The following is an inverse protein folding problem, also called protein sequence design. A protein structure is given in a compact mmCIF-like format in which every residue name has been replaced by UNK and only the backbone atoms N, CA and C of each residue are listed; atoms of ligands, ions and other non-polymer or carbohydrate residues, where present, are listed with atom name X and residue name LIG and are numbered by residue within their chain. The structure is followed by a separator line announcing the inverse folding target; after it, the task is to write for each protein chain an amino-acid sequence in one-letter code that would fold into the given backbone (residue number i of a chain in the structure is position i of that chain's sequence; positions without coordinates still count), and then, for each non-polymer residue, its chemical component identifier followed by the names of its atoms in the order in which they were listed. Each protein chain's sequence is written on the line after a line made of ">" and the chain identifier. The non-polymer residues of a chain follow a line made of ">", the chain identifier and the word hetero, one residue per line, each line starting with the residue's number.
data_IF_876032858182
#
_entry.id   IF_876032858182
#
_cell.length_a   1.000
_cell.length_b   1.000
_cell.length_c   1.000
_cell.angle_alpha   90.00
_cell.angle_beta   90.00
_cell.angle_gamma   90.00
#
_symmetry.space_group_name_H-M   'P 1'
#
loop_
_entity.id
_entity.type
_entity.pdbx_description
1 polymer ?
#
# COMPACT_ATOMS: atom_id res chain seq x y z
N UNK A 1 -27.87 16.90 -10.62
CA UNK A 1 -27.07 18.21 -10.11
C UNK A 1 -25.97 17.25 -9.21
N UNK A 2 -24.87 18.15 -8.50
CA UNK A 2 -24.24 17.28 -7.65
C UNK A 2 -24.74 16.29 -7.01
N UNK A 3 -26.00 16.38 -6.40
CA UNK A 3 -27.00 14.84 -5.41
C UNK A 3 -27.42 13.88 -6.54
N UNK A 4 -27.66 13.88 -7.78
CA UNK A 4 -27.35 12.83 -8.50
C UNK A 4 -26.12 12.13 -8.60
N UNK A 5 -24.88 12.76 -8.89
CA UNK A 5 -23.80 11.71 -8.64
C UNK A 5 -23.85 11.23 -7.24
N UNK A 6 -24.38 11.71 -5.66
CA UNK A 6 -23.88 11.26 -4.50
C UNK A 6 -25.38 10.23 -4.14
N UNK A 7 -25.85 10.07 -5.23
CA UNK A 7 -27.07 8.46 -5.19
C UNK A 7 -26.29 7.41 -6.25
N UNK A 8 -26.21 8.17 -7.20
CA UNK A 8 -25.28 6.67 -7.53
C UNK A 8 -24.37 6.26 -7.38
N UNK A 9 -23.53 7.18 -6.63
CA UNK A 9 -22.64 6.96 -5.40
C UNK A 9 -22.60 5.98 -4.17
N UNK A 10 -23.67 6.40 -3.91
CA UNK A 10 -24.15 5.52 -2.67
C UNK A 10 -24.68 4.03 -2.71
N UNK A 11 -24.39 3.83 -4.25
CA UNK A 11 -24.62 2.28 -4.31
C UNK A 11 -23.69 1.98 -4.96
N UNK A 12 -22.32 2.77 -5.18
CA UNK A 12 -20.67 2.30 -5.54
C UNK A 12 -20.01 2.93 -4.99
N UNK A 13 -19.69 2.28 -3.34
CA UNK A 13 -18.59 2.99 -2.92
C UNK A 13 -17.22 3.93 -3.52
N UNK A 14 -17.47 5.13 -3.30
CA UNK A 14 -16.43 6.09 -3.62
C UNK A 14 -15.20 5.10 -3.11
N UNK A 15 -14.64 4.83 -3.97
CA UNK A 15 -13.16 4.59 -3.63
C UNK A 15 -11.94 4.75 -2.59
N UNK A 16 -11.86 6.10 -2.93
CA UNK A 16 -11.33 7.06 -1.74
C UNK A 16 -12.41 7.08 -0.70
N UNK A 17 -13.55 7.03 -0.59
CA UNK A 17 -14.11 7.41 0.61
C UNK A 17 -13.78 5.88 1.62
N UNK A 18 -13.85 5.01 0.95
CA UNK A 18 -13.44 3.21 1.32
C UNK A 18 -11.72 3.54 1.84
N UNK A 19 -11.16 4.41 1.17
CA UNK A 19 -9.12 3.99 1.44
C UNK A 19 -9.27 4.47 2.98
N UNK A 20 -10.26 6.46 2.81
CA UNK A 20 -9.76 7.19 3.99
C UNK A 20 -10.49 6.17 5.24
N UNK A 21 -11.92 5.88 4.86
CA UNK A 21 -12.32 4.85 5.89
C UNK A 21 -12.17 3.79 6.68
N UNK A 22 -10.56 3.33 6.27
CA UNK A 22 -10.00 2.30 6.87
C UNK A 22 -9.44 2.97 8.19
N UNK A 23 -9.92 2.66 9.10
CA UNK A 23 -8.98 2.60 10.80
C UNK A 23 -7.23 1.90 10.75
N UNK A 24 -6.66 2.26 11.89
CA UNK A 24 -5.57 2.04 12.01
C UNK A 24 -5.09 0.65 12.48
N UNK A 25 -6.63 -0.02 13.13
CA UNK A 25 -6.25 -1.11 13.88
C UNK A 25 -6.26 -2.28 12.54
N UNK A 26 -7.29 -1.79 11.20
CA UNK A 26 -7.39 -2.41 10.17
C UNK A 26 -6.46 -2.51 9.10
N UNK A 27 -5.73 -1.73 9.22
CA UNK A 27 -4.36 -1.16 8.72
C UNK A 27 -2.96 -2.17 9.45
N UNK A 28 -3.31 -2.00 10.46
CA UNK A 28 -2.32 -3.06 10.94
C UNK A 28 -2.38 -4.23 10.94
N UNK A 29 -3.77 -4.81 10.89
CA UNK A 29 -3.80 -6.29 10.57
C UNK A 29 -3.35 -6.74 9.52
N UNK A 30 -4.06 -6.22 8.04
CA UNK A 30 -3.60 -6.27 6.81
C UNK A 30 -1.98 -6.25 6.76
N UNK A 31 -1.17 -5.44 7.47
CA UNK A 31 0.46 -5.54 6.88
C UNK A 31 0.59 -6.41 8.08
N UNK A 32 -0.22 -6.65 9.07
CA UNK A 32 0.75 -7.75 9.76
C UNK A 32 0.69 -9.48 9.30
N UNK A 33 -1.20 -9.37 7.96
CA UNK A 33 -1.04 -10.39 7.49
C UNK A 33 0.40 -10.41 6.43
N UNK A 34 0.21 -9.16 5.72
CA UNK A 34 1.36 -9.18 4.99
C UNK A 34 2.67 -10.08 5.13
N UNK A 35 3.54 -9.50 6.54
CA UNK A 35 4.46 -9.78 6.93
C UNK A 35 4.57 -11.18 7.51
N UNK A 36 3.41 -12.04 7.95
CA UNK A 36 3.53 -13.13 8.13
C UNK A 36 3.42 -14.03 7.29
N UNK A 37 2.48 -13.97 6.15
CA UNK A 37 2.89 -14.54 4.82
C UNK A 37 3.90 -14.77 3.72
N UNK A 38 4.95 -13.52 3.83
CA UNK A 38 6.55 -12.96 3.40
C UNK A 38 7.71 -14.04 4.31
N UNK A 39 7.13 -13.80 5.75
CA UNK A 39 7.90 -14.30 5.89
C UNK A 39 9.57 -13.42 6.91
N UNK A 40 8.72 -11.88 6.14
CA UNK A 40 9.95 -11.12 6.82
C UNK A 40 9.19 -9.83 6.77
N UNK A 41 9.78 -8.96 6.98
CA UNK A 41 9.96 -7.31 6.98
C UNK A 41 9.27 -6.65 8.35
N UNK A 42 9.42 -5.39 8.71
CA UNK A 42 8.92 -4.81 9.62
C UNK A 42 7.35 -3.66 9.47
N UNK A 43 6.70 -4.25 10.19
CA UNK A 43 5.30 -3.66 10.24
C UNK A 43 5.40 -1.90 11.49
N UNK A 44 5.36 -0.60 10.77
CA UNK A 44 5.81 0.35 11.44
C UNK A 44 4.34 1.04 11.44
N UNK A 45 4.27 2.30 12.42
CA UNK A 45 3.72 3.59 11.87
C UNK A 45 4.25 4.21 10.84
N UNK A 46 3.31 5.30 9.92
CA UNK A 46 3.85 5.87 9.03
C UNK A 46 2.70 7.16 9.06
N UNK A 47 3.37 8.05 8.07
CA UNK A 47 2.21 9.00 6.89
C UNK A 47 1.91 8.78 5.96
N UNK A 48 0.60 8.90 5.66
CA UNK A 48 0.33 8.48 3.96
C UNK A 48 -0.09 10.15 3.58
N UNK A 49 0.42 10.94 2.70
CA UNK A 49 -0.10 12.31 2.04
C UNK A 49 -0.88 12.02 1.19
N UNK A 50 -2.21 13.19 1.49
CA UNK A 50 -3.46 13.21 0.54
C UNK A 50 -2.95 13.72 -0.46
N UNK A 51 -3.56 13.19 -1.87
CA UNK A 51 -3.31 14.24 -3.24
C UNK A 51 -2.04 14.16 -3.65
N UNK A 52 -1.17 13.27 -3.28
CA UNK A 52 0.37 13.36 -4.47
C UNK A 52 0.91 14.71 -4.77
N UNK A 53 1.10 15.61 -3.40
CA UNK A 53 1.86 16.99 -3.50
C UNK A 53 1.11 18.27 -3.90
N UNK A 54 -0.21 17.80 -3.89
CA UNK A 54 -1.37 19.11 -4.36
C UNK A 54 -1.95 19.39 -3.18
N UNK A 55 -1.99 18.48 -2.10
CA UNK A 55 -2.21 19.08 -0.72
C UNK A 55 -1.42 18.96 0.34
N UNK A 56 0.00 19.27 0.46
CA UNK A 56 1.27 19.30 0.76
C UNK A 56 0.78 18.88 2.65
N UNK A 57 -0.19 19.76 3.15
CA UNK A 57 -0.50 19.65 4.81
C UNK A 57 -1.38 18.59 5.27
N UNK A 58 -2.10 17.62 4.17
CA UNK A 58 -2.76 16.87 4.41
C UNK A 58 -2.23 15.54 4.34
N UNK A 59 -1.68 15.28 5.88
CA UNK A 59 -1.00 13.35 5.82
C UNK A 59 -1.94 13.02 7.28
N UNK A 60 -2.20 11.61 6.89
CA UNK A 60 -2.89 10.42 7.77
C UNK A 60 -2.09 9.68 8.14
N UNK A 61 -2.61 9.34 9.27
CA UNK A 61 -1.47 8.28 10.18
C UNK A 61 -2.00 7.09 9.78
N UNK A 62 -1.22 6.13 9.02
CA UNK A 62 -1.26 4.68 8.76
C UNK A 62 -0.57 3.32 9.31
N UNK A 63 -0.57 1.99 8.82
CA UNK A 63 0.61 1.42 9.23
C UNK A 63 1.10 0.79 8.06
N UNK A 64 2.13 0.40 7.97
CA UNK A 64 2.82 0.17 6.76
C UNK A 64 3.60 -1.41 6.70
N UNK A 65 4.24 -2.21 5.88
CA UNK A 65 4.71 -3.05 5.86
C UNK A 65 6.13 -2.45 5.20
N UNK A 66 7.44 -2.30 6.29
CA UNK A 66 8.34 -1.77 5.80
C UNK A 66 9.51 -3.36 5.32
N UNK A 67 10.03 -3.15 3.87
CA UNK A 67 11.03 -4.34 3.64
C UNK A 67 12.18 -3.91 3.51
N UNK A 68 13.35 -4.29 4.15
CA UNK A 68 14.77 -4.25 3.49
C UNK A 68 15.14 -5.11 2.76
N UNK A 69 15.67 -4.87 1.70
CA UNK A 69 16.19 -5.51 0.56
C UNK A 69 17.68 -4.81 0.54
N UNK A 70 18.78 -5.68 -0.51
CA UNK A 70 20.11 -5.51 -0.74
C UNK A 70 20.17 -3.75 -1.65
N UNK A 71 18.76 -3.79 -2.39
CA UNK A 71 18.74 -2.51 -3.48
C UNK A 71 17.40 -2.15 -3.62
N UNK A 72 16.95 -1.20 -2.82
CA UNK A 72 15.62 -0.68 -3.09
C UNK A 72 15.24 -0.36 -4.43
N UNK A 73 16.16 0.38 -5.14
CA UNK A 73 15.91 0.84 -6.47
C UNK A 73 15.64 -0.27 -7.44
N UNK A 74 16.43 -1.65 -7.46
CA UNK A 74 16.36 -2.41 -8.29
C UNK A 74 15.35 -3.49 -7.80
N UNK A 75 14.59 -3.75 -6.26
CA UNK A 75 13.72 -4.14 -6.14
C UNK A 75 12.31 -3.29 -6.79
N UNK A 76 12.42 -1.99 -6.42
CA UNK A 76 11.37 -1.28 -7.00
C UNK A 76 11.22 -1.57 -8.68
N UNK A 77 12.31 -1.46 -9.18
CA UNK A 77 12.07 -1.52 -10.68
C UNK A 77 11.73 -2.96 -10.99
N UNK A 78 12.08 -3.81 -10.61
CA UNK A 78 11.12 -5.07 -10.88
C UNK A 78 10.36 -5.08 -10.17
N UNK A 79 9.56 -4.78 -9.27
CA UNK A 79 7.72 -4.58 -9.15
C UNK A 79 7.27 -3.71 -9.87
N UNK A 80 7.85 -3.29 -10.56
CA UNK A 80 7.07 -2.18 -11.77
C UNK A 80 7.03 -2.81 -13.07
N UNK A 81 8.05 -3.68 -13.13
CA UNK A 81 7.93 -4.85 -14.38
C UNK A 81 7.16 -6.00 -14.03
N UNK A 82 6.94 -6.49 -12.86
CA UNK A 82 5.53 -7.56 -12.42
C UNK A 82 4.69 -6.99 -13.81
N UNK A 83 4.12 -8.27 -13.38
CA UNK A 83 2.18 -8.38 -13.75
C UNK A 83 1.61 -9.11 -13.09
N UNK A 84 0.42 -8.19 -12.31
CA UNK A 84 0.36 -6.76 -12.51
C UNK A 84 1.29 -5.46 -12.05
N UNK A 85 1.73 -4.64 -12.28
CA UNK A 85 3.23 -3.96 -11.88
C UNK A 85 2.42 -3.10 -10.20
N UNK A 86 3.73 -3.24 -9.34
CA UNK A 86 3.25 -2.83 -7.81
C UNK A 86 4.14 -1.42 -7.96
N UNK A 87 3.50 -0.40 -7.25
CA UNK A 87 4.26 0.77 -7.03
C UNK A 87 3.82 1.28 -5.85
N UNK A 88 5.70 0.88 -5.12
CA UNK A 88 5.74 1.26 -3.48
C UNK A 88 6.65 2.67 -2.99
N UNK A 89 6.95 2.89 -2.68
CA UNK A 89 7.45 4.16 -1.95
C UNK A 89 8.80 3.80 -1.30
N UNK A 90 9.51 4.40 -1.59
CA UNK A 90 11.00 3.64 -0.80
C UNK A 90 11.28 4.94 0.51
N UNK A 91 11.59 4.52 1.55
CA UNK A 91 12.16 5.39 2.90
C UNK A 91 13.16 5.08 3.51
N UNK A 92 14.30 5.58 3.75
CA UNK A 92 15.32 5.17 5.15
C UNK A 92 15.69 4.25 4.53
N UNK A 93 16.27 3.80 2.79
CA UNK A 93 16.52 2.71 2.14
C UNK A 93 15.83 0.55 2.61
N UNK A 94 13.96 1.14 2.70
CA UNK A 94 13.46 0.56 2.66
C UNK A 94 12.04 0.46 1.81
N UNK A 95 12.05 -0.50 1.34
CA UNK A 95 10.60 -0.49 0.52
C UNK A 95 9.36 -0.69 1.35
N UNK A 96 8.40 0.49 1.15
CA UNK A 96 7.42 0.61 2.29
C UNK A 96 6.18 0.37 1.40
N UNK A 97 5.20 -0.10 1.73
CA UNK A 97 3.70 -1.27 1.59
C UNK A 97 2.51 -0.39 2.36
N UNK A 98 1.83 0.42 1.74
CA UNK A 98 0.63 1.32 2.50
C UNK A 98 -0.40 0.05 2.26
N UNK A 99 -1.18 -0.78 2.79
CA UNK A 99 -2.35 -1.31 2.85
C UNK A 99 -3.77 -0.45 2.54
N UNK A 100 -3.63 1.03 2.78
CA UNK A 100 -4.58 2.32 2.81
C UNK A 100 -4.88 1.98 0.96
N UNK A 101 -4.06 1.71 0.15
CA UNK A 101 -4.14 1.82 -0.91
C UNK A 101 -3.95 0.92 -1.88
N UNK A 102 -4.08 -0.43 -1.57
CA UNK A 102 -4.41 -1.82 -2.14
C UNK A 102 -5.58 -2.02 -2.04
N UNK A 103 -6.00 -3.04 -2.82
CA UNK A 103 -7.21 -3.31 -2.95
C UNK A 103 -7.57 -4.81 -2.59
N UNK A 104 -6.60 -5.95 -3.30
CA UNK A 104 -6.26 -7.24 -3.37
C UNK A 104 -4.81 -7.29 -2.40
N UNK A 105 -5.10 -8.16 -1.25
CA UNK A 105 -4.21 -8.35 -0.67
C UNK A 105 -3.55 -9.51 -1.02
N UNK A 106 -3.84 -11.07 -1.60
CA UNK A 106 -3.77 -11.94 -2.20
C UNK A 106 -2.53 -11.58 -3.31
N UNK A 107 -3.17 -11.17 -4.13
CA UNK A 107 -2.60 -10.27 -5.49
C UNK A 107 -1.27 -9.54 -5.71
N UNK A 108 -1.07 -9.07 -4.14
CA UNK A 108 -0.14 -7.97 -3.90
C UNK A 108 0.96 -9.15 -3.21
N UNK A 109 0.72 -9.66 -2.44
CA UNK A 109 1.50 -11.22 -1.73
C UNK A 109 2.04 -11.62 -2.52
N UNK A 110 1.25 -12.16 -3.59
CA UNK A 110 1.56 -13.40 -4.74
C UNK A 110 3.06 -12.89 -5.13
N UNK A 111 2.74 -11.18 -5.70
CA UNK A 111 3.49 -10.47 -6.66
C UNK A 111 4.66 -9.92 -6.03
N UNK A 112 4.87 -9.81 -4.19
CA UNK A 112 5.80 -9.85 -3.60
C UNK A 112 7.09 -11.19 -3.66
N UNK A 113 5.98 -12.35 -3.27
CA UNK A 113 6.99 -13.60 -3.02
C UNK A 113 7.62 -13.73 -4.24
N UNK A 114 7.14 -13.38 -5.51
CA UNK A 114 8.08 -13.86 -7.20
C UNK A 114 9.10 -13.09 -7.00
N UNK A 115 8.86 -11.48 -6.93
CA UNK A 115 9.79 -10.97 -7.17
C UNK A 115 11.09 -10.91 -5.76
N UNK A 116 10.73 -11.41 -4.35
CA UNK A 116 11.62 -11.82 -3.91
C UNK A 116 12.19 -12.98 -3.88
N UNK A 117 11.62 -13.86 -4.69
CA UNK A 117 12.65 -15.29 -4.95
C UNK A 117 13.60 -15.03 -6.04
N UNK A 118 13.17 -14.27 -6.91
CA UNK A 118 13.79 -13.52 -8.30
C UNK A 118 15.15 -13.02 -7.71
N UNK A 119 15.12 -12.11 -6.79
CA UNK A 119 15.70 -11.43 -6.03
C UNK A 119 16.94 -11.85 -4.99
N UNK A 120 16.18 -13.37 -4.78
CA UNK A 120 17.67 -13.89 -3.74
C UNK A 120 19.01 -14.69 -4.75
#
# INVERSE_FOLDING_TARGET
>A
TLLHYLRDEAEREIPVLRMMSLTLDQLKVRAEAWRNELGQGEVVTSESTVGGGSLPDESVSTYILALSVKSPDKFLKRLREANPPVIARTENDRVLLDPRTVLDDNLLVQTLKQVLDDYR
#
